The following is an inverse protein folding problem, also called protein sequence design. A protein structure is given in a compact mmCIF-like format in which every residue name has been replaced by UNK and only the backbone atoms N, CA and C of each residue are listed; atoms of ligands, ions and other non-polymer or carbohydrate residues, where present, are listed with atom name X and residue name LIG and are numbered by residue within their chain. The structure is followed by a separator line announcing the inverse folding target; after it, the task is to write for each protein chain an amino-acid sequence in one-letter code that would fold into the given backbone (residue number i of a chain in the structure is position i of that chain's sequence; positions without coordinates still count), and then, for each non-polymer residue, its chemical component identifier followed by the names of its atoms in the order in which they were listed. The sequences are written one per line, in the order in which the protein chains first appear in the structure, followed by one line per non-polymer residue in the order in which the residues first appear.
data_IF_010652890900
#
_entry.id   IF_010652890900
#
_cell.length_a   1.000
_cell.length_b   1.000
_cell.length_c   1.000
_cell.angle_alpha   90.00
_cell.angle_beta   90.00
_cell.angle_gamma   90.00
#
_symmetry.space_group_name_H-M   'P 1'
#
loop_
_entity.id
_entity.type
_entity.pdbx_description
1 polymer ?
#
# COMPACT_ATOMS: atom_id res chain seq x y z
N UNK A 1 14.35 13.04 0.01
CA UNK A 1 14.64 10.95 -0.04
C UNK A 1 13.46 10.97 -0.91
N UNK A 2 13.19 9.86 -1.86
CA UNK A 2 12.20 9.40 -2.27
C UNK A 2 10.56 9.17 -2.08
N UNK A 3 10.08 9.63 -3.74
CA UNK A 3 8.48 9.89 -2.71
C UNK A 3 8.15 8.77 -1.85
N UNK A 4 6.74 9.22 -1.49
CA UNK A 4 5.83 8.01 -0.83
C UNK A 4 5.20 6.62 -1.81
N UNK A 5 6.23 6.84 -2.87
CA UNK A 5 5.82 5.27 -3.63
C UNK A 5 6.99 4.13 -3.89
N UNK A 6 8.48 4.72 -3.01
CA UNK A 6 9.18 4.39 -3.31
C UNK A 6 9.93 3.67 -1.66
N UNK A 7 9.19 4.09 -0.60
CA UNK A 7 8.98 3.82 0.88
C UNK A 7 10.48 2.69 1.24
N UNK A 8 11.62 3.64 1.27
CA UNK A 8 12.53 3.36 1.65
C UNK A 8 13.74 2.54 0.17
N UNK A 9 13.69 2.61 -0.61
CA UNK A 9 14.47 2.80 -1.78
C UNK A 9 15.44 4.06 -2.24
N UNK A 10 16.40 3.21 -2.29
CA UNK A 10 17.68 4.42 -2.77
C UNK A 10 17.48 4.98 -3.77
N UNK A 11 17.06 4.36 -4.55
CA UNK A 11 16.37 4.22 -6.74
C UNK A 11 15.24 4.96 -6.41
N UNK A 12 15.00 5.95 -6.44
CA UNK A 12 13.43 6.95 -7.01
C UNK A 12 13.41 6.68 -8.36
N UNK A 13 14.04 6.73 -9.24
CA UNK A 13 13.82 7.00 -11.22
C UNK A 13 13.01 5.73 -10.97
N UNK A 14 12.76 4.49 -10.78
CA UNK A 14 12.16 3.79 -11.26
C UNK A 14 10.76 3.14 -10.17
N UNK A 15 10.47 3.79 -8.94
CA UNK A 15 9.16 3.24 -8.15
C UNK A 15 7.94 3.14 -9.24
N UNK A 16 7.28 2.49 -8.63
CA UNK A 16 5.67 2.71 -8.82
C UNK A 16 5.04 2.38 -7.54
N UNK A 17 3.97 2.58 -7.31
CA UNK A 17 3.19 2.31 -6.16
C UNK A 17 1.87 2.17 -6.48
N UNK A 18 1.30 0.77 -5.91
CA UNK A 18 -0.31 0.72 -6.57
C UNK A 18 -0.79 0.22 -5.40
N UNK A 19 -2.00 1.44 -5.44
CA UNK A 19 -2.87 1.96 -4.25
C UNK A 19 -4.15 0.80 -4.31
N UNK A 20 -4.72 0.25 -3.66
CA UNK A 20 -5.80 -0.73 -3.27
C UNK A 20 -6.41 -0.33 -2.36
N UNK A 21 -7.88 0.19 -2.38
CA UNK A 21 -8.55 0.75 -1.39
C UNK A 21 -9.81 0.42 -1.15
N UNK A 22 -9.63 -0.46 0.36
CA UNK A 22 -10.77 -1.40 0.81
C UNK A 22 -11.73 -0.73 1.63
N UNK A 23 -13.01 -0.58 1.08
CA UNK A 23 -13.92 0.74 1.96
C UNK A 23 -14.58 -0.70 2.63
N UNK A 24 -15.22 0.14 4.41
CA UNK A 24 -15.58 -0.53 5.29
C UNK A 24 -17.19 -1.05 4.59
N UNK A 25 -17.69 -0.30 3.97
CA UNK A 25 -18.98 -0.73 3.07
C UNK A 25 -19.15 -1.93 2.26
N UNK A 26 -17.70 -2.51 2.25
CA UNK A 26 -17.84 -4.09 1.68
C UNK A 26 -18.12 -5.34 2.45
N UNK A 27 -17.68 -5.03 4.18
CA UNK A 27 -18.05 -5.78 5.03
C UNK A 27 -18.42 -5.24 6.13
N UNK A 28 -19.62 -4.60 6.31
CA UNK A 28 -20.45 -3.94 7.73
C UNK A 28 -20.09 -4.40 8.85
N UNK A 29 -19.28 -3.98 9.54
CA UNK A 29 -18.79 -4.32 11.39
C UNK A 29 -17.89 -5.75 11.06
N UNK A 30 -17.50 -6.48 10.29
CA UNK A 30 -16.87 -7.81 10.30
C UNK A 30 -15.75 -7.69 9.93
N UNK A 31 -14.69 -8.87 10.42
CA UNK A 31 -13.40 -9.03 9.50
C UNK A 31 -14.05 -9.72 7.79
N UNK A 32 -12.58 -9.35 6.68
CA UNK A 32 -12.69 -10.33 5.48
C UNK A 32 -11.62 -10.11 5.23
N UNK A 33 -11.34 -11.42 4.94
CA UNK A 33 -10.07 -11.79 4.05
C UNK A 33 -9.74 -10.65 2.57
N UNK A 34 -9.03 -9.75 1.96
CA UNK A 34 -9.01 -9.21 0.86
C UNK A 34 -7.99 -10.36 0.12
N UNK A 35 -8.08 -10.76 -0.85
CA UNK A 35 -7.15 -11.47 -1.73
C UNK A 35 -6.66 -10.83 -3.18
N UNK A 36 -5.55 -10.53 -3.26
CA UNK A 36 -5.15 -9.68 -4.16
C UNK A 36 -4.22 -10.61 -5.77
N UNK A 37 -4.20 -10.88 -6.45
CA UNK A 37 -3.95 -11.49 -7.15
C UNK A 37 -3.59 -10.87 -8.50
N UNK A 38 -1.86 -10.59 -8.54
CA UNK A 38 -1.67 -9.66 -9.80
C UNK A 38 -0.30 -10.25 -10.26
N UNK A 39 -0.32 -10.26 -12.09
CA UNK A 39 0.94 -10.46 -12.86
C UNK A 39 1.60 -9.12 -12.96
N UNK A 40 3.24 -9.12 -13.27
CA UNK A 40 3.86 -8.10 -13.13
C UNK A 40 3.69 -7.88 -15.16
N UNK A 41 4.20 -6.35 -15.86
CA UNK A 41 4.01 -7.15 -17.29
C UNK A 41 5.33 -6.58 -17.65
N UNK A 42 5.98 -8.10 -18.32
CA UNK A 42 6.72 -8.44 -19.00
C UNK A 42 7.36 -6.82 -19.58
N UNK A 43 8.71 -6.80 -19.09
CA UNK A 43 9.85 -5.37 -19.89
C UNK A 43 8.96 -3.89 -19.71
N UNK A 44 7.88 -3.60 -18.90
CA UNK A 44 7.50 -2.68 -18.25
C UNK A 44 7.86 -2.28 -16.95
N UNK A 45 7.24 -3.28 -15.75
CA UNK A 45 7.61 -3.52 -14.37
C UNK A 45 7.43 -4.69 -13.54
N UNK A 46 8.22 -4.79 -12.76
CA UNK A 46 7.98 -5.86 -11.70
C UNK A 46 7.87 -5.37 -10.52
N UNK A 47 7.37 -6.69 -9.37
CA UNK A 47 7.17 -6.41 -8.17
C UNK A 47 8.20 -5.99 -7.45
N UNK A 48 8.20 -5.49 -6.01
CA UNK A 48 9.34 -4.75 -5.17
C UNK A 48 9.10 -6.00 -4.06
N UNK A 49 10.00 -7.35 -4.24
CA UNK A 49 9.87 -8.04 -3.46
C UNK A 49 11.02 -8.11 -2.61
N UNK A 50 11.16 -7.53 -1.11
CA UNK A 50 12.52 -7.38 -0.09
C UNK A 50 12.95 -8.21 0.38
N UNK A 51 12.42 -9.73 0.13
CA UNK A 51 13.09 -10.88 0.58
C UNK A 51 12.95 -11.66 0.01
N UNK A 52 14.30 -13.13 -0.02
CA UNK A 52 14.29 -13.89 -0.91
C UNK A 52 13.12 -15.12 -0.71
N UNK A 53 12.61 -14.99 0.59
CA UNK A 53 11.67 -15.71 0.57
C UNK A 53 10.21 -15.72 -0.13
N UNK A 54 10.27 -14.19 -0.82
CA UNK A 54 9.00 -14.08 -1.30
C UNK A 54 7.88 -13.63 -0.38
N UNK A 55 7.95 -13.37 1.01
CA UNK A 55 6.91 -13.60 2.19
C UNK A 55 7.04 -11.55 2.89
N UNK A 56 7.55 -11.21 1.83
CA UNK A 56 6.94 -9.37 2.32
C UNK A 56 7.09 -8.79 0.48
N UNK A 57 6.41 -7.87 0.80
CA UNK A 57 6.04 -7.17 -0.97
C UNK A 57 6.28 -5.76 -0.07
N UNK A 58 7.22 -4.96 -0.90
CA UNK A 58 7.64 -3.49 -0.42
C UNK A 58 6.40 -2.78 -0.33
N UNK A 59 6.19 -1.68 0.20
CA UNK A 59 4.84 -0.73 0.55
C UNK A 59 4.14 -1.24 2.29
N UNK A 60 3.18 -0.48 2.36
CA UNK A 60 2.62 0.07 3.23
C UNK A 60 1.08 -0.78 3.80
N UNK A 61 0.68 -1.54 4.48
CA UNK A 61 -1.12 -1.26 5.08
C UNK A 61 -1.45 0.04 5.86
N UNK A 62 -2.54 0.89 5.18
CA UNK A 62 -2.74 1.94 6.48
C UNK A 62 -4.19 1.69 6.72
N UNK A 63 -4.64 2.17 8.12
CA UNK A 63 -5.97 1.84 8.44
C UNK A 63 -6.64 3.52 8.77
N UNK A 64 -7.55 3.58 8.20
CA UNK A 64 -8.05 4.93 8.11
C UNK A 64 -9.61 5.13 8.51
N UNK A 65 -9.26 5.97 9.78
CA UNK A 65 -11.46 6.42 9.97
C UNK A 65 -11.50 7.82 9.30
N UNK A 66 -13.15 7.69 9.12
CA UNK A 66 -13.28 9.39 8.53
C UNK A 66 -13.41 10.13 9.37
N UNK A 67 -13.13 11.76 9.36
CA UNK A 67 -13.19 12.01 11.26
C UNK A 67 -14.89 12.57 10.84
N UNK A 68 -15.27 13.99 12.08
CA UNK A 68 -16.56 14.43 11.99
C UNK A 68 -16.28 15.34 10.83
N UNK A 69 -17.61 16.06 10.43
CA UNK A 69 -17.92 17.18 9.00
C UNK A 69 -16.07 17.97 8.64
N UNK A 70 -16.19 17.74 7.48
CA UNK A 70 -15.20 18.28 6.99
C UNK A 70 -13.41 18.24 7.21
N UNK A 71 -13.03 17.10 8.04
CA UNK A 71 -11.48 17.07 8.51
C UNK A 71 -11.50 15.91 7.55
N UNK A 72 -10.39 15.81 7.41
CA UNK A 72 -9.46 14.49 6.79
C UNK A 72 -9.29 13.55 6.71
N UNK A 73 -9.61 12.53 6.65
CA UNK A 73 -9.56 10.85 7.40
C UNK A 73 -8.36 10.73 8.57
N UNK A 74 -8.49 10.53 9.56
CA UNK A 74 -7.17 10.02 10.60
C UNK A 74 -6.43 8.77 9.55
N UNK A 75 -5.61 9.15 9.87
CA UNK A 75 -4.40 6.95 9.82
C UNK A 75 -4.57 7.09 11.29
N UNK A 76 -4.95 6.06 11.41
CA UNK A 76 -5.29 5.22 12.90
C UNK A 76 -3.62 4.18 13.11
N UNK A 77 -3.37 3.90 11.90
CA UNK A 77 -2.36 2.61 12.02
C UNK A 77 -1.82 2.53 10.83
N UNK A 78 -0.29 2.15 11.04
CA UNK A 78 0.24 1.96 9.42
C UNK A 78 1.46 1.06 9.90
N UNK A 79 1.19 -0.19 8.61
CA UNK A 79 2.38 -1.30 8.90
C UNK A 79 3.13 -1.84 7.94
N UNK A 80 4.07 -2.18 7.90
CA UNK A 80 4.26 -3.40 6.60
C UNK A 80 3.64 -3.88 5.85
N UNK A 81 4.41 -4.55 4.72
CA UNK A 81 2.96 -5.62 4.25
C UNK A 81 4.35 -6.72 3.77
N UNK A 82 4.55 -7.62 5.33
CA UNK A 82 5.24 -8.55 5.46
C UNK A 82 4.08 -9.81 5.84
N UNK A 83 5.01 -11.20 5.84
CA UNK A 83 3.96 -11.97 6.84
C UNK A 83 4.37 -11.84 7.81
N UNK A 84 2.99 -11.92 8.75
CA UNK A 84 2.94 -11.51 10.52
C UNK A 84 3.19 -9.87 11.07
N UNK A 85 3.37 -8.91 9.49
CA UNK A 85 2.80 -7.92 9.78
C UNK A 85 1.37 -7.56 10.54
N UNK A 86 1.16 -6.95 11.27
CA UNK A 86 0.47 -6.79 12.28
C UNK A 86 0.22 -4.95 12.16
N UNK A 87 -1.62 -4.82 11.68
CA UNK A 87 -1.94 -3.21 11.69
C UNK A 87 -2.51 -2.63 13.17
N UNK A 88 -1.62 -2.35 13.89
CA UNK A 88 -1.69 -1.92 15.28
C UNK A 88 -1.83 -0.99 15.80
N UNK A 89 -3.24 -0.54 16.52
CA UNK A 89 -3.86 0.81 16.30
C UNK A 89 -3.84 1.38 17.60
N UNK A 90 -3.18 0.70 19.07
CA UNK A 90 -3.36 1.02 20.20
C UNK A 90 -2.19 0.31 20.96
N UNK A 91 -1.81 0.84 21.95
CA UNK A 91 -0.64 0.48 22.90
C UNK A 91 -1.43 -0.99 23.73
N UNK A 92 -2.67 -1.57 23.60
CA UNK A 92 -2.89 -3.03 23.69
C UNK A 92 -2.58 -3.81 23.08
N UNK A 93 -2.29 -3.27 21.58
CA UNK A 93 -1.96 -4.73 20.37
C UNK A 93 -3.47 -4.87 19.70
N UNK A 94 -4.37 -3.76 19.84
CA UNK A 94 -5.49 -3.94 18.99
C UNK A 94 -5.13 -4.13 17.47
N UNK A 95 -5.73 -4.92 16.94
CA UNK A 95 -5.12 -4.81 14.99
C UNK A 95 -6.37 -4.51 14.64
N UNK A 96 -6.28 -3.67 13.14
CA UNK A 96 -7.10 -3.62 12.20
C UNK A 96 -7.00 -4.29 11.31
N UNK A 97 -6.22 -5.21 11.26
CA UNK A 97 -5.71 -5.83 9.76
C UNK A 97 -4.20 -7.04 10.30
N UNK A 98 -4.29 -7.90 9.38
CA UNK A 98 -2.64 -7.98 8.98
C UNK A 98 -2.91 -9.07 8.10
N UNK A 99 -1.46 -8.93 7.01
CA UNK A 99 -1.34 -9.91 6.26
C UNK A 99 -1.34 -11.71 6.91
N UNK A 100 -1.85 -12.32 6.18
CA UNK A 100 -2.02 -13.97 6.74
C UNK A 100 -1.50 -14.29 5.89
N UNK A 101 -1.29 -14.30 3.78
CA UNK A 101 -0.43 -15.50 3.00
C UNK A 101 0.28 -14.20 2.11
N UNK A 102 1.24 -14.50 1.65
CA UNK A 102 1.78 -13.51 0.53
C UNK A 102 2.91 -14.33 -0.08
N UNK A 103 3.19 -14.42 -1.31
CA UNK A 103 3.89 -15.00 -2.19
C UNK A 103 3.92 -13.47 -3.39
N UNK A 104 5.37 -13.18 -3.32
CA UNK A 104 6.16 -11.95 -4.03
C UNK A 104 7.11 -12.68 -4.74
N UNK A 105 7.24 -12.72 -5.97
CA UNK A 105 8.29 -12.41 -7.11
C UNK A 105 8.14 -12.03 -8.26
N UNK A 106 9.03 -11.16 -8.44
CA UNK A 106 9.30 -9.98 -10.19
C UNK A 106 8.32 -10.15 -10.52
N UNK A 107 7.90 -10.99 -10.61
CA UNK A 107 6.58 -11.09 -12.08
C UNK A 107 5.22 -11.73 -11.15
N UNK A 108 4.95 -11.89 -10.21
CA UNK A 108 3.37 -11.91 -9.47
C UNK A 108 3.55 -11.89 -7.80
N UNK A 109 2.65 -11.43 -7.53
CA UNK A 109 1.91 -11.32 -6.53
C UNK A 109 0.95 -11.94 -6.22
N UNK A 110 0.44 -12.61 -4.98
CA UNK A 110 -0.88 -13.21 -4.02
C UNK A 110 -0.66 -12.51 -2.66
N UNK A 111 -1.39 -11.79 -2.58
CA UNK A 111 -1.24 -11.06 -0.94
C UNK A 111 -2.87 -11.40 -0.32
N UNK A 112 -2.85 -11.54 0.50
CA UNK A 112 -4.00 -12.26 1.41
C UNK A 112 -3.75 -11.62 2.57
N UNK A 113 -5.05 -10.26 3.04
CA UNK A 113 -5.05 -9.89 3.83
C UNK A 113 -5.85 -9.49 5.03
N UNK A 114 -5.74 -9.62 5.91
CA UNK A 114 -7.29 -9.82 7.02
C UNK A 114 -7.36 -8.43 7.20
N UNK A 115 -8.55 -7.66 7.02
CA UNK A 115 -9.02 -6.84 7.62
C UNK A 115 -9.97 -6.56 8.87
N UNK A 116 -10.22 -6.31 9.67
CA UNK A 116 -11.10 -6.15 10.80
C UNK A 116 -11.66 -4.46 11.03
N UNK A 117 -13.24 -4.37 10.64
CA UNK A 117 -13.47 -2.77 9.87
C UNK A 117 -14.46 -2.73 11.53
N UNK A 118 -14.30 -3.81 12.25
CA UNK A 118 -15.10 -3.43 13.52
C UNK A 118 -14.16 -2.52 14.62
N UNK A 119 -12.70 -2.76 14.23
CA UNK A 119 -11.60 -1.43 14.54
C UNK A 119 -12.11 -0.07 14.97
N UNK A 120 -13.19 0.12 13.96
CA UNK A 120 -13.58 1.78 13.53
C UNK A 120 -14.73 1.94 14.68
N UNK A 121 -15.15 1.00 15.60
CA UNK A 121 -16.56 1.72 16.40
C UNK A 121 -17.58 2.30 15.46
N UNK A 122 -18.26 1.67 14.41
CA UNK A 122 -19.06 2.33 13.27
C UNK A 122 -18.61 3.65 12.94
N UNK A 123 -17.68 4.16 12.97
CA UNK A 123 -16.91 5.20 11.44
C UNK A 123 -16.97 4.34 10.40
N UNK A 124 -17.04 4.91 9.27
CA UNK A 124 -16.91 4.77 7.58
C UNK A 124 -14.74 4.55 7.70
N UNK A 125 -14.87 3.82 7.37
CA UNK A 125 -13.36 3.31 7.34
C UNK A 125 -13.29 3.09 6.37
N UNK A 126 -12.01 2.95 6.15
CA UNK A 126 -11.08 1.95 4.64
C UNK A 126 -9.40 1.63 5.23
N UNK A 127 -9.14 0.45 4.41
CA UNK A 127 -7.78 0.16 4.11
C UNK A 127 -7.16 0.40 3.26
N UNK A 128 -6.12 1.06 2.68
CA UNK A 128 -5.16 1.43 2.14
C UNK A 128 -3.76 0.48 1.81
N UNK A 129 -3.93 -0.70 0.97
CA UNK A 129 -2.79 -1.08 0.42
C UNK A 129 -2.15 -0.66 -0.33
N UNK A 130 -0.57 -0.12 0.15
CA UNK A 130 0.37 0.29 -0.92
C UNK A 130 1.57 -0.63 -1.57
N UNK A 131 0.99 -1.08 -3.07
CA UNK A 131 2.06 -1.96 -2.79
C UNK A 131 3.17 -1.56 -3.98
N UNK A 132 4.30 -1.85 -3.66
CA UNK A 132 5.64 -1.19 -4.56
C UNK A 132 6.09 -2.41 -5.28
N UNK A 133 6.29 -1.46 -6.61
CA UNK A 133 7.01 -2.14 -8.06
C UNK A 133 7.87 -1.25 -8.72
N UNK A 134 8.84 -1.78 -9.17
CA UNK A 134 9.52 -0.83 -9.93
C UNK A 134 9.85 -0.64 -11.54
N UNK A 135 9.64 0.07 -12.32
CA UNK A 135 9.46 0.17 -13.59
C UNK A 135 10.91 -0.17 -14.39
N UNK A 136 11.23 -1.08 -15.53
CA UNK A 136 11.63 -2.48 -15.99
C UNK A 136 12.73 -0.91 -16.70
N UNK A 137 12.14 0.23 -17.18
CA UNK A 137 12.53 1.00 -18.37
C UNK A 137 11.76 2.48 -17.72
N UNK A 138 12.30 3.11 -16.79
CA UNK A 138 11.40 4.19 -16.48
C UNK A 138 11.42 5.29 -17.29
N UNK A 139 12.72 5.96 -18.53
CA UNK A 139 12.63 7.17 -19.05
C UNK A 139 12.87 8.54 -17.80
N UNK A 140 13.20 9.33 -18.43
CA UNK A 140 13.03 11.19 -17.91
C UNK A 140 11.33 11.39 -17.45
N UNK A 141 11.02 10.98 -18.59
CA UNK A 141 9.23 11.63 -18.40
C UNK A 141 8.16 11.09 -17.57
N UNK A 142 7.48 11.72 -17.34
CA UNK A 142 5.87 10.94 -16.96
C UNK A 142 5.09 10.22 -17.23
N UNK A 143 5.08 8.81 -16.82
CA UNK A 143 4.47 7.40 -17.31
C UNK A 143 3.14 7.26 -16.71
N UNK A 144 2.20 6.64 -17.29
CA UNK A 144 1.16 6.12 -16.54
C UNK A 144 1.37 4.39 -16.70
N UNK A 145 1.33 3.39 -15.80
CA UNK A 145 1.14 2.25 -15.74
C UNK A 145 -0.02 1.64 -15.64
N UNK A 146 -0.54 0.65 -16.17
CA UNK A 146 -1.74 -0.10 -15.90
C UNK A 146 -1.47 -1.51 -15.60
N UNK A 147 -2.57 -2.20 -14.79
CA UNK A 147 -3.20 -3.55 -14.50
C UNK A 147 -4.37 -3.86 -13.79
N UNK A 148 -4.77 -4.71 -14.26
CA UNK A 148 -5.74 -5.25 -13.75
C UNK A 148 -5.98 -6.36 -13.13
N UNK A 149 -5.43 -6.25 -11.21
CA UNK A 149 -5.64 -7.27 -10.16
C UNK A 149 -6.81 -7.92 -10.35
N UNK A 150 -6.69 -9.28 -9.85
CA UNK A 150 -8.22 -9.92 -9.50
C UNK A 150 -7.90 -9.38 -8.14
N UNK A 151 -8.98 -9.33 -7.68
CA UNK A 151 -9.74 -8.52 -6.07
C UNK A 151 -10.56 -9.96 -5.36
N UNK A 152 -10.38 -10.52 -4.89
CA UNK A 152 -11.40 -11.52 -3.81
C UNK A 152 -11.81 -10.79 -2.52
N UNK A 153 -12.73 -10.67 -2.43
CA UNK A 153 -13.15 -10.29 -1.09
C UNK A 153 -13.79 -11.73 -0.39
N UNK A 154 -13.40 -12.22 0.80
CA UNK A 154 -14.33 -13.16 0.89
C UNK A 154 -15.61 -13.27 1.36
N UNK A 155 -16.15 -12.04 2.49
CA UNK A 155 -17.62 -11.62 2.42
C UNK A 155 -18.26 -11.31 1.28
N UNK A 156 -18.03 -10.77 0.52
CA UNK A 156 -18.61 -10.76 -0.95
C UNK A 156 -18.26 -11.68 -1.80
N UNK A 157 -19.82 -12.48 -2.03
CA UNK A 157 -19.43 -13.85 -3.32
C UNK A 157 -19.67 -13.30 -4.64
N UNK A 158 -18.45 -12.05 -5.31
CA UNK A 158 -18.18 -11.69 -6.01
C UNK A 158 -16.28 -11.21 -6.08
N UNK A 159 -15.92 -11.51 -7.47
CA UNK A 159 -14.33 -11.31 -8.05
C UNK A 159 -14.44 -9.73 -8.47
N UNK A 160 -13.68 -8.93 -7.72
CA UNK A 160 -13.21 -7.99 -8.73
C UNK A 160 -12.30 -7.89 -9.41
N UNK A 161 -12.08 -6.93 -10.63
CA UNK A 161 -11.14 -6.70 -11.58
C UNK A 161 -11.08 -5.04 -11.71
N UNK A 162 -10.51 -4.76 -10.79
CA UNK A 162 -10.44 -2.88 -11.01
C UNK A 162 -9.05 -2.85 -12.25
N UNK A 163 -9.36 -1.47 -13.02
CA UNK A 163 -8.14 -1.06 -13.37
C UNK A 163 -7.61 -0.46 -12.27
N UNK A 164 -5.90 -0.85 -12.38
CA UNK A 164 -5.49 0.16 -11.36
C UNK A 164 -4.43 0.84 -11.79
N UNK A 165 -3.95 1.96 -11.51
CA UNK A 165 -3.16 2.91 -12.60
C UNK A 165 -1.77 3.50 -11.57
N UNK A 166 -0.93 3.43 -11.66
CA UNK A 166 0.50 4.22 -10.85
C UNK A 166 1.09 5.28 -12.07
N UNK A 167 1.01 6.26 -11.30
CA UNK A 167 1.94 7.31 -11.88
C UNK A 167 3.31 7.50 -11.41
N UNK A 168 4.11 7.41 -12.71
CA UNK A 168 5.95 7.63 -12.45
C UNK A 168 6.00 9.13 -12.76
N UNK A 169 6.20 9.98 -11.67
CA UNK A 169 6.31 11.16 -11.75
C UNK A 169 7.58 11.61 -12.79
N UNK A 170 7.88 12.78 -13.36
CA UNK A 170 9.08 13.00 -14.17
C UNK A 170 10.43 12.98 -13.32
N UNK A 171 11.12 12.58 -13.82
CA UNK A 171 12.77 12.48 -12.89
C UNK A 171 13.05 13.99 -12.62
N UNK A 172 12.55 15.38 -13.17
CA UNK A 172 12.52 16.66 -12.91
C UNK A 172 11.39 16.81 -11.57
N UNK A 173 10.70 16.16 -11.65
CA UNK A 173 9.65 16.42 -10.47
C UNK A 173 10.24 16.84 -9.22
N UNK A 174 9.69 18.02 -8.65
CA UNK A 174 10.21 18.09 -7.05
C UNK A 174 9.97 17.37 -6.03
N UNK A 175 11.11 16.25 -5.88
CA UNK A 175 11.25 15.80 -4.63
C UNK A 175 11.21 16.56 -3.97
N UNK A 176 10.04 16.80 -2.66
CA UNK A 176 10.37 17.20 -1.27
C UNK A 176 11.78 17.17 -0.46
N UNK A 177 12.62 18.27 -0.57
CA UNK A 177 13.59 18.76 -0.44
C UNK A 177 13.14 18.84 1.52
N UNK A 178 13.16 18.08 2.12
CA UNK A 178 13.33 18.70 3.37
C UNK A 178 15.31 18.99 4.42
N UNK A 179 14.80 20.02 3.93
CA UNK A 179 16.14 20.71 4.68
C UNK A 179 15.87 20.84 5.89
N UNK A 180 16.78 20.43 7.16
CA UNK A 180 16.64 20.84 8.14
C UNK A 180 17.37 21.97 8.45
N UNK A 181 16.89 23.00 8.79
CA UNK A 181 17.69 24.04 8.84
C UNK A 181 18.95 23.56 10.37
N UNK A 182 19.85 24.19 10.07
CA UNK A 182 20.98 23.89 11.22
C UNK A 182 20.47 24.43 12.51
N UNK A 183 20.18 23.56 13.80
CA UNK A 183 20.67 24.58 14.67
C UNK A 183 21.73 25.51 14.88
N UNK A 184 21.19 26.64 15.32
CA UNK A 184 22.50 27.52 15.72
C UNK A 184 22.72 27.20 17.05
N UNK A 185 24.24 26.53 17.59
CA UNK A 185 24.74 26.79 18.79
C UNK A 185 25.31 28.26 19.68
N UNK A 186 24.32 28.84 20.14
CA UNK A 186 24.97 30.21 20.80
C UNK A 186 25.52 29.65 22.14
N UNK A 187 26.87 30.21 21.92
CA UNK A 187 28.14 29.52 22.58
C UNK A 187 28.16 29.55 24.11
#
# INVERSE_FOLDING_TARGET
TAGAGCHGSDNAEGCLSWRVRVPSAITPKGSTNVTIEADSVPGQWTWTCPTLDGDKVAGTSAFYIKRDQGDPPAKLAESDLGLLAGLYYNHHGDSAGSVKAITCTPEHLSLTYEVNFNAAWDKSSYLDLDLGATAVKPGADARSYHFTPTIDVSTRNAILRPTVTAQKPAASAPHATVTTEAVKVDG
#
